data_IF_905886770274
#
_entry.id   IF_905886770274
#
_cell.length_a   1.000
_cell.length_b   1.000
_cell.length_c   1.000
_cell.angle_alpha   90.00
_cell.angle_beta   90.00
_cell.angle_gamma   90.00
#
_symmetry.space_group_name_H-M   'P 1'
#
loop_
_entity.id
_entity.type
_entity.pdbx_description
1 polymer ?
#
# COMPACT_ATOMS: atom_id res chain seq x y z
N UNK A 1 -14.23 -4.51 13.31
CA UNK A 1 -12.69 -4.77 12.35
C UNK A 1 -13.41 -5.37 11.16
N UNK A 2 -13.40 -4.78 10.45
CA UNK A 2 -13.48 -5.02 8.79
C UNK A 2 -11.85 -5.62 8.13
N UNK A 3 -11.80 -7.13 8.11
CA UNK A 3 -10.87 -7.09 7.44
C UNK A 3 -11.09 -7.37 5.91
N UNK A 4 -10.42 -6.63 5.54
CA UNK A 4 -10.36 -6.57 3.60
C UNK A 4 -9.98 -8.24 3.68
N UNK A 5 -11.11 -8.26 2.66
CA UNK A 5 -11.03 -9.67 2.13
C UNK A 5 -11.07 -9.27 0.86
N UNK A 6 -9.51 -8.60 0.09
CA UNK A 6 -8.84 -8.33 -1.54
C UNK A 6 -9.19 -9.93 -1.95
N UNK A 7 -10.18 -10.57 -2.59
CA UNK A 7 -10.45 -11.32 -3.58
C UNK A 7 -8.72 -11.95 -3.87
N UNK A 8 -8.59 -12.78 -3.53
CA UNK A 8 -7.47 -13.21 -4.51
C UNK A 8 -7.07 -13.57 -5.71
N UNK A 9 -6.25 -12.20 -6.07
CA UNK A 9 -5.79 -12.02 -7.55
C UNK A 9 -5.12 -13.59 -8.44
N UNK A 10 -4.78 -13.77 -7.65
CA UNK A 10 -3.97 -14.87 -8.35
C UNK A 10 -4.45 -16.45 -8.93
N UNK A 11 -5.07 -15.88 -9.90
CA UNK A 11 -5.62 -17.85 -10.51
C UNK A 11 -6.37 -17.17 -12.09
N UNK A 12 -5.09 -17.41 -12.96
CA UNK A 12 -5.20 -17.58 -14.40
C UNK A 12 -4.00 -17.37 -15.28
N UNK A 13 -3.86 -18.81 -16.27
CA UNK A 13 -2.87 -18.95 -16.96
C UNK A 13 -2.63 -18.13 -17.89
N UNK A 14 -2.11 -17.01 -17.77
CA UNK A 14 -1.84 -16.25 -19.32
C UNK A 14 -0.26 -16.20 -19.68
N UNK A 15 0.06 -16.04 -20.78
CA UNK A 15 1.51 -16.30 -21.25
C UNK A 15 2.40 -14.69 -21.16
N UNK A 16 2.03 -14.01 -20.59
CA UNK A 16 2.30 -12.49 -20.59
C UNK A 16 2.87 -12.00 -19.30
N UNK A 17 3.76 -11.34 -19.26
CA UNK A 17 4.22 -10.98 -17.82
C UNK A 17 3.00 -10.20 -17.34
N UNK A 18 2.20 -10.29 -16.00
CA UNK A 18 1.60 -9.66 -15.56
C UNK A 18 2.23 -7.95 -14.73
N UNK A 19 1.53 -7.52 -15.50
CA UNK A 19 1.74 -6.23 -15.07
C UNK A 19 0.72 -5.30 -13.81
N UNK A 20 0.89 -4.96 -12.99
CA UNK A 20 0.67 -4.56 -11.78
C UNK A 20 0.59 -3.02 -11.53
N UNK A 21 -0.51 -2.43 -10.54
CA UNK A 21 -0.59 -1.50 -10.09
C UNK A 21 -1.05 -1.00 -9.04
N UNK A 22 -0.18 -0.85 -8.06
CA UNK A 22 -0.30 -0.56 -6.16
C UNK A 22 -0.88 0.37 -6.05
N UNK A 23 -2.22 1.47 -4.99
CA UNK A 23 -2.07 2.24 -4.69
C UNK A 23 -1.77 2.33 -3.57
N UNK A 24 -1.12 3.08 -2.95
CA UNK A 24 -0.66 3.35 -1.56
C UNK A 24 -1.69 3.87 -0.95
N UNK A 25 -2.51 4.03 0.32
CA UNK A 25 -3.03 4.71 1.07
C UNK A 25 -2.62 5.96 1.90
N UNK A 26 -3.52 7.16 1.23
CA UNK A 26 -2.17 8.39 1.73
C UNK A 26 -2.81 9.18 2.61
N UNK A 27 -2.52 10.33 2.62
CA UNK A 27 -3.08 11.27 3.50
C UNK A 27 -3.21 12.87 2.94
N UNK A 28 -4.44 13.37 3.06
CA UNK A 28 -4.85 14.45 2.81
C UNK A 28 -5.13 15.38 4.22
N UNK A 29 -4.91 16.76 4.05
CA UNK A 29 -5.15 17.66 5.36
C UNK A 29 -5.92 18.74 4.65
N UNK A 30 -7.03 19.52 5.04
CA UNK A 30 -7.70 20.78 4.93
C UNK A 30 -7.20 21.59 5.39
N UNK A 31 -7.05 22.59 4.63
CA UNK A 31 -6.34 24.12 4.73
C UNK A 31 -6.86 24.92 5.77
N UNK A 32 -8.10 24.98 5.05
CA UNK A 32 -8.70 26.25 5.21
C UNK A 32 -10.45 25.86 6.09
N UNK A 33 -11.25 25.56 6.92
CA UNK A 33 -11.87 25.22 7.33
C UNK A 33 -13.16 26.04 6.17
N UNK A 34 -13.05 27.23 5.96
CA UNK A 34 -13.85 28.10 5.69
C UNK A 34 -13.98 27.95 4.10
N UNK A 35 -13.03 27.83 3.28
CA UNK A 35 -13.35 27.50 2.00
C UNK A 35 -12.91 26.19 1.69
N UNK A 36 -12.80 25.25 2.52
CA UNK A 36 -12.94 23.94 2.47
C UNK A 36 -11.55 23.37 1.59
N UNK A 37 -10.63 24.45 1.42
CA UNK A 37 -9.66 24.02 0.40
C UNK A 37 -8.81 23.12 1.80
N UNK A 38 -8.24 21.76 0.52
CA UNK A 38 -7.77 20.62 1.26
C UNK A 38 -6.25 20.31 0.27
N UNK A 39 -5.12 20.02 0.85
CA UNK A 39 -3.93 19.14 -0.25
C UNK A 39 -4.40 17.80 0.04
N UNK A 40 -4.13 17.10 -1.27
CA UNK A 40 -4.43 15.80 -0.98
C UNK A 40 -3.22 15.11 -1.44
N UNK A 41 -2.62 13.89 -1.12
CA UNK A 41 -1.13 13.09 -1.73
C UNK A 41 -2.33 11.85 -2.26
N UNK A 42 -1.40 11.66 -3.18
CA UNK A 42 -1.48 10.38 -4.32
C UNK A 42 -0.63 9.57 -4.50
N UNK A 43 -0.15 8.07 -4.37
CA UNK A 43 1.35 7.63 -3.86
C UNK A 43 0.51 6.00 -4.83
N UNK A 44 1.22 6.02 -6.10
CA UNK A 44 0.85 4.29 -6.60
C UNK A 44 2.40 3.60 -6.83
N UNK A 45 2.24 2.22 -7.54
CA UNK A 45 3.52 1.60 -7.95
C UNK A 45 3.19 1.01 -8.66
N UNK A 46 3.73 1.27 -10.07
CA UNK A 46 3.39 0.07 -11.48
C UNK A 46 4.72 -0.51 -11.69
N UNK A 47 4.20 -1.94 -11.80
CA UNK A 47 5.19 -2.91 -11.42
C UNK A 47 4.98 -3.66 -13.10
N UNK A 48 6.23 -4.59 -12.93
CA UNK A 48 5.58 -5.94 -14.06
C UNK A 48 6.51 -7.25 -13.10
N UNK A 49 5.86 -8.45 -13.34
CA UNK A 49 6.28 -9.66 -12.80
C UNK A 49 7.80 -9.58 -13.46
N UNK A 50 8.95 -10.09 -13.02
CA UNK A 50 9.89 -10.41 -13.75
C UNK A 50 9.53 -11.92 -14.64
N UNK A 51 9.72 -11.99 -15.85
CA UNK A 51 9.02 -13.06 -16.98
C UNK A 51 9.81 -14.56 -16.68
N UNK A 52 11.46 -14.17 -16.52
CA UNK A 52 12.62 -15.20 -17.10
C UNK A 52 12.47 -16.10 -15.75
N UNK A 53 11.33 -16.86 -15.76
CA UNK A 53 11.93 -18.73 -15.08
C UNK A 53 13.24 -18.47 -14.62
N UNK A 54 14.29 -18.22 -15.06
CA UNK A 54 15.59 -18.82 -14.77
C UNK A 54 16.35 -18.09 -14.09
N UNK A 55 16.03 -16.05 -13.99
CA UNK A 55 16.60 -15.03 -13.24
C UNK A 55 15.72 -15.49 -11.49
N UNK A 56 14.31 -15.35 -11.81
CA UNK A 56 13.37 -15.81 -10.77
C UNK A 56 13.60 -16.89 -10.13
N UNK A 57 14.44 -17.57 -10.76
CA UNK A 57 14.54 -19.35 -10.00
C UNK A 57 15.61 -19.66 -9.08
N UNK A 58 16.79 -19.06 -10.21
CA UNK A 58 18.27 -18.99 -9.50
C UNK A 58 18.18 -18.12 -8.76
N UNK A 59 17.42 -16.41 -8.16
CA UNK A 59 17.29 -15.96 -7.09
C UNK A 59 16.60 -15.88 -5.71
N UNK A 60 15.31 -16.83 -6.14
CA UNK A 60 14.44 -17.41 -5.37
C UNK A 60 15.21 -18.96 -4.71
N UNK A 61 15.96 -19.70 -5.59
CA UNK A 61 16.46 -20.53 -5.34
C UNK A 61 18.06 -20.55 -3.72
N UNK A 62 18.33 -19.54 -4.42
CA UNK A 62 19.57 -18.91 -3.43
C UNK A 62 19.22 -17.94 -2.09
N UNK A 63 18.04 -17.24 -2.35
CA UNK A 63 17.18 -17.00 -1.44
C UNK A 63 16.81 -18.67 -0.21
N UNK A 64 15.96 -19.29 -1.09
CA UNK A 64 15.27 -19.99 -0.23
C UNK A 64 16.73 -21.18 0.35
N UNK A 65 17.72 -21.98 -0.37
CA UNK A 65 18.85 -22.06 0.42
C UNK A 65 19.58 -21.54 1.62
N UNK A 66 19.70 -19.77 1.42
CA UNK A 66 20.30 -19.19 2.51
C UNK A 66 19.58 -19.08 3.60
N UNK A 67 18.02 -19.30 2.96
CA UNK A 67 16.36 -19.22 4.78
C UNK A 67 16.13 -20.46 4.80
N UNK A 68 17.10 -21.45 4.21
CA UNK A 68 16.93 -22.93 4.99
C UNK A 68 18.24 -23.41 5.35
N UNK A 69 19.49 -22.64 5.95
CA UNK A 69 20.52 -23.05 6.34
C UNK A 69 20.39 -22.12 7.22
N UNK A 70 19.34 -21.16 7.59
CA UNK A 70 19.18 -20.36 8.63
C UNK A 70 18.00 -20.66 9.74
N UNK A 71 16.83 -21.59 9.45
CA UNK A 71 15.90 -22.51 9.75
C UNK A 71 15.39 -23.55 8.98
N UNK A 72 16.16 -24.69 9.34
CA UNK A 72 15.25 -26.13 8.53
C UNK A 72 14.11 -26.43 8.43
N UNK A 73 13.26 -25.52 8.92
CA UNK A 73 11.74 -25.36 8.86
C UNK A 73 11.48 -25.32 7.71
N UNK A 74 9.78 -24.21 7.92
CA UNK A 74 8.74 -24.33 6.51
C UNK A 74 9.98 -23.49 5.59
N UNK A 75 9.49 -24.15 3.98
CA UNK A 75 10.09 -22.94 3.05
C UNK A 75 9.87 -21.90 2.71
N UNK A 76 10.41 -21.15 2.28
CA UNK A 76 9.72 -19.50 1.95
C UNK A 76 8.38 -19.75 1.27
N UNK A 77 7.61 -18.30 1.63
CA UNK A 77 6.28 -18.55 1.28
C UNK A 77 6.53 -17.48 0.17
N UNK A 78 6.17 -17.92 -0.81
CA UNK A 78 6.57 -17.24 -2.40
C UNK A 78 5.46 -16.25 -2.57
N UNK A 79 4.62 -15.95 -1.90
CA UNK A 79 3.56 -14.54 -1.90
C UNK A 79 4.65 -13.35 -1.56
N UNK A 80 5.43 -14.01 -0.06
CA UNK A 80 6.17 -12.78 0.39
C UNK A 80 7.31 -12.62 -0.30
N UNK A 81 7.89 -12.82 -1.43
CA UNK A 81 8.82 -13.20 -1.80
C UNK A 81 8.84 -12.63 -3.32
N UNK A 82 7.56 -12.18 -4.07
CA UNK A 82 6.78 -11.87 -5.04
C UNK A 82 7.11 -10.29 -5.26
N UNK A 83 6.83 -9.59 -4.82
CA UNK A 83 7.82 -8.03 -4.50
C UNK A 83 9.02 -7.66 -5.08
N UNK A 84 9.54 -8.79 -4.78
CA UNK A 84 11.25 -8.69 -4.63
C UNK A 84 11.79 -8.82 -6.15
N UNK A 85 10.54 -9.58 -6.93
CA UNK A 85 10.94 -10.41 -8.37
C UNK A 85 10.04 -9.29 -9.18
N UNK A 86 9.92 -8.22 -9.40
CA UNK A 86 9.39 -7.45 -10.10
C UNK A 86 10.67 -6.23 -10.68
N UNK A 87 10.30 -6.02 -11.88
CA UNK A 87 11.08 -4.48 -12.78
C UNK A 87 10.14 -3.76 -12.47
N UNK A 88 9.91 -2.75 -12.27
CA UNK A 88 9.33 -1.12 -12.03
C UNK A 88 9.47 -0.45 -13.73
N UNK A 89 8.19 0.29 -14.34
CA UNK A 89 7.59 0.40 -15.03
C UNK A 89 7.65 2.12 -15.42
N UNK A 90 8.53 2.65 -15.56
CA UNK A 90 8.77 4.16 -15.72
C UNK A 90 7.98 4.81 -17.11
N UNK A 91 7.37 5.86 -16.87
CA UNK A 91 6.55 6.87 -18.05
C UNK A 91 4.99 6.41 -18.08
N UNK A 92 4.54 5.43 -16.93
CA UNK A 92 3.31 5.51 -17.55
C UNK A 92 2.48 5.86 -16.91
N UNK A 93 1.14 6.71 -17.62
CA UNK A 93 0.40 7.54 -17.29
C UNK A 93 -1.20 6.78 -17.13
N UNK A 94 -1.19 7.86 -15.95
CA UNK A 94 -3.07 7.21 -15.44
C UNK A 94 -3.52 8.31 -15.10
N UNK A 95 -4.74 8.66 -15.04
CA UNK A 95 -5.85 9.75 -15.14
C UNK A 95 -6.06 8.56 -13.39
N UNK A 96 -5.89 10.28 -12.82
CA UNK A 96 -6.86 10.00 -11.26
C UNK A 96 -8.19 11.15 -11.17
N UNK A 97 -8.93 9.41 -10.97
CA UNK A 97 -10.40 10.54 -11.06
C UNK A 97 -10.80 10.49 -9.60
N UNK A 98 -11.01 11.84 -9.22
CA UNK A 98 -11.13 12.13 -7.88
C UNK A 98 -12.93 12.46 -7.64
N UNK A 99 -13.65 13.01 -8.81
CA UNK A 99 -14.47 13.24 -8.89
C UNK A 99 -15.13 13.22 -10.08
N UNK A 100 -16.48 13.32 -10.90
CA UNK A 100 -16.60 13.54 -12.11
C UNK A 100 -16.37 15.02 -12.95
N UNK A 101 -15.88 15.67 -11.91
CA UNK A 101 -15.38 17.31 -12.31
C UNK A 101 -13.87 17.43 -12.34
N UNK A 102 -13.07 16.36 -11.23
CA UNK A 102 -11.63 16.80 -10.88
C UNK A 102 -10.71 15.40 -11.18
N UNK A 103 -10.06 15.46 -12.04
CA UNK A 103 -8.96 14.38 -12.47
C UNK A 103 -7.68 15.23 -12.82
N UNK A 104 -6.62 14.60 -12.58
CA UNK A 104 -5.66 14.92 -13.22
C UNK A 104 -4.83 13.49 -13.58
N UNK A 105 -3.69 14.05 -14.58
CA UNK A 105 -2.88 13.27 -15.23
C UNK A 105 -1.50 12.86 -14.45
N UNK A 106 -1.05 11.65 -14.12
CA UNK A 106 0.02 11.16 -13.19
C UNK A 106 0.81 10.58 -14.56
N UNK A 107 2.75 10.63 -14.06
CA UNK A 107 3.29 9.40 -14.85
C UNK A 107 4.10 8.68 -13.89
N UNK A 108 3.95 7.63 -14.20
CA UNK A 108 5.79 6.97 -13.13
C UNK A 108 6.86 7.74 -13.32
N UNK A 109 7.52 7.68 -12.45
CA UNK A 109 9.29 7.86 -12.63
C UNK A 109 9.61 6.74 -12.42
N UNK A 110 11.16 6.34 -12.92
CA UNK A 110 12.57 6.12 -13.40
C UNK A 110 11.94 4.54 -12.56
N UNK A 111 11.53 4.65 -11.43
CA UNK A 111 11.05 3.62 -9.68
C UNK A 111 9.93 3.02 -10.06
N UNK A 112 9.00 3.65 -11.28
CA UNK A 112 7.67 2.81 -11.50
C UNK A 112 6.87 3.83 -10.62
N UNK A 113 7.22 4.61 -9.96
CA UNK A 113 6.46 5.18 -9.03
C UNK A 113 5.58 6.63 -9.29
N UNK A 114 4.73 7.17 -8.78
CA UNK A 114 4.43 8.28 -8.44
C UNK A 114 3.95 9.09 -7.15
N UNK A 115 4.33 9.95 -6.85
CA UNK A 115 3.87 10.78 -5.64
C UNK A 115 3.31 12.22 -6.42
N UNK A 116 2.12 12.30 -6.30
CA UNK A 116 0.76 13.46 -6.39
C UNK A 116 0.50 13.72 -5.19
N UNK A 117 0.74 15.27 -5.43
CA UNK A 117 -0.15 16.56 -4.26
C UNK A 117 -0.77 17.44 -5.37
N UNK A 118 -2.34 17.21 -4.82
CA UNK A 118 -3.41 18.07 -5.74
C UNK A 118 -3.88 19.20 -4.60
N UNK A 119 -3.88 20.45 -4.84
CA UNK A 119 -4.57 21.03 -3.88
C UNK A 119 -5.92 21.26 -4.62
N UNK A 120 -6.84 21.45 -3.50
CA UNK A 120 -8.78 21.03 -3.95
C UNK A 120 -9.19 22.53 -3.32
N UNK A 121 -9.75 23.08 -4.51
CA UNK A 121 -11.10 24.38 -3.54
C UNK A 121 -11.40 24.12 -3.09
N UNK A 122 -12.24 22.65 -2.60
CA UNK A 122 -13.17 22.77 -2.15
C UNK A 122 -13.93 20.80 -1.51
N UNK A 123 -13.27 20.50 -0.66
CA UNK A 123 -13.81 18.67 0.07
C UNK A 123 -14.87 18.29 -0.36
N UNK A 124 -15.78 19.47 0.02
CA UNK A 124 -17.35 19.04 -0.41
C UNK A 124 -17.65 18.54 -1.72
N UNK A 125 -16.84 19.03 -3.01
CA UNK A 125 -17.17 18.74 -4.12
C UNK A 125 -16.55 17.11 -4.48
N UNK A 126 -16.12 15.93 -3.58
CA UNK A 126 -15.24 15.25 -3.71
C UNK A 126 -16.26 14.57 -2.98
N UNK A 127 -16.32 13.03 -3.23
CA UNK A 127 -16.92 12.16 -2.37
C UNK A 127 -16.07 11.70 -1.01
N UNK A 128 -16.54 12.27 0.10
CA UNK A 128 -15.53 11.87 1.05
C UNK A 128 -16.90 11.36 2.05
N UNK A 129 -16.71 10.40 2.41
CA UNK A 129 -17.36 9.70 3.47
C UNK A 129 -16.84 9.43 4.45
N UNK A 130 -17.28 10.37 5.84
CA UNK A 130 -16.41 10.29 7.27
C UNK A 130 -14.95 11.30 6.60
N UNK A 131 -14.01 10.39 6.85
CA UNK A 131 -12.85 11.26 6.21
C UNK A 131 -12.04 10.59 5.42
N UNK A 132 -12.48 9.28 4.72
CA UNK A 132 -12.03 9.04 3.39
C UNK A 132 -12.45 9.66 2.41
N UNK A 133 -11.43 9.45 1.55
CA UNK A 133 -11.74 10.32 -0.45
C UNK A 133 -11.61 8.82 -0.91
N UNK A 134 -12.66 8.38 -1.75
CA UNK A 134 -12.13 7.51 -2.65
C UNK A 134 -11.66 7.89 -3.95
N UNK A 135 -10.85 6.90 -4.85
CA UNK A 135 -10.47 7.77 -5.71
C UNK A 135 -10.22 6.34 -7.12
N UNK A 136 -10.61 6.88 -8.30
CA UNK A 136 -9.93 5.43 -9.17
C UNK A 136 -8.61 6.33 -9.63
N UNK A 137 -7.98 5.51 -10.02
CA UNK A 137 -6.76 5.43 -11.36
C UNK A 137 -6.84 4.69 -12.24
N UNK A 138 -6.88 5.31 -13.49
CA UNK A 138 -7.60 4.71 -14.91
C UNK A 138 -6.27 4.55 -15.82
N UNK A 139 -5.30 3.34 -16.00
CA UNK A 139 -4.45 3.14 -17.15
C UNK A 139 -4.88 3.79 -18.69
N UNK A 140 -4.57 4.14 -19.48
CA UNK A 140 -4.88 4.63 -21.02
C UNK A 140 -4.93 3.13 -21.35
N UNK A 141 -4.26 2.04 -21.33
CA UNK A 141 -4.24 0.84 -21.81
C UNK A 141 -5.12 -0.10 -21.36
N UNK A 142 -5.98 0.03 -19.95
CA UNK A 142 -6.46 -1.26 -19.75
C UNK A 142 -7.70 -0.70 -19.43
N UNK A 143 -9.04 -1.39 -19.36
CA UNK A 143 -10.30 -1.37 -19.27
C UNK A 143 -11.03 -0.73 -18.65
N UNK A 144 -12.07 -0.39 -18.73
CA UNK A 144 -12.56 0.79 -18.18
C UNK A 144 -12.95 0.65 -16.49
N UNK A 145 -12.30 -0.29 -15.75
CA UNK A 145 -12.69 -0.88 -14.80
C UNK A 145 -11.20 -0.07 -14.13
N UNK A 146 -10.95 1.14 -13.92
CA UNK A 146 -10.01 1.64 -13.21
C UNK A 146 -9.44 0.91 -11.66
N UNK A 147 -8.34 1.48 -10.79
CA UNK A 147 -7.74 1.05 -9.74
C UNK A 147 -8.49 1.74 -8.51
N UNK A 148 -9.11 1.17 -7.53
CA UNK A 148 -9.69 2.04 -6.59
C UNK A 148 -9.14 2.82 -5.26
N UNK A 149 -8.66 3.53 -5.15
CA UNK A 149 -7.33 4.08 -4.23
C UNK A 149 -7.94 5.26 -3.08
N UNK A 150 -7.25 5.05 -1.93
CA UNK A 150 -8.05 5.81 -0.62
C UNK A 150 -6.69 6.67 -0.36
N UNK A 151 -7.43 8.26 -0.02
CA UNK A 151 -6.82 8.99 0.95
C UNK A 151 -7.67 9.68 2.31
N UNK A 152 -6.82 9.06 2.78
CA UNK A 152 -7.46 9.36 4.85
C UNK A 152 -7.41 11.09 4.57
N UNK A 153 -7.89 11.85 4.73
CA UNK A 153 -8.89 13.14 4.88
C UNK A 153 -8.76 13.87 6.22
N UNK A 154 -7.47 14.17 7.05
CA UNK A 154 -7.70 14.89 8.14
C UNK A 154 -8.43 16.30 7.99
N UNK A 155 -9.80 16.30 8.70
CA UNK A 155 -10.18 17.55 8.50
C UNK A 155 -10.02 18.26 9.68
N UNK A 156 -9.43 19.85 9.59
CA UNK A 156 -9.22 21.05 10.54
C UNK A 156 -10.32 20.68 11.27
N UNK A 157 -10.44 20.12 12.97
CA UNK A 157 -11.58 20.19 13.58
C UNK A 157 -11.29 21.31 14.79
N UNK A 158 -12.24 22.11 15.35
CA UNK A 158 -11.47 22.97 16.60
C UNK A 158 -10.66 22.85 17.70
N UNK A 159 -10.49 21.21 17.75
CA UNK A 159 -9.47 20.22 18.56
C UNK A 159 -8.26 20.05 17.33
N UNK A 160 -6.99 19.66 17.91
CA UNK A 160 -5.71 19.35 17.47
C UNK A 160 -6.00 18.24 16.90
N UNK A 161 -5.81 17.69 15.50
CA UNK A 161 -5.74 16.76 15.45
C UNK A 161 -4.80 15.54 15.79
N UNK A 162 -4.87 14.69 16.66
CA UNK A 162 -3.95 13.83 16.62
C UNK A 162 -3.58 12.73 15.85
N UNK A 163 -2.37 12.50 15.32
CA UNK A 163 -1.76 11.28 14.71
C UNK A 163 -1.04 10.59 15.52
N UNK A 164 -1.42 9.50 15.76
CA UNK A 164 -0.62 8.64 16.06
C UNK A 164 0.70 7.42 15.46
N UNK A 165 1.78 7.80 15.12
CA UNK A 165 2.57 6.91 13.87
C UNK A 165 2.78 5.68 15.31
N UNK A 166 2.72 4.62 14.51
CA UNK A 166 3.17 3.27 15.13
C UNK A 166 3.95 2.26 14.10
N UNK A 167 5.11 2.17 14.58
CA UNK A 167 6.13 1.29 13.73
C UNK A 167 5.26 -0.35 13.47
N UNK A 168 5.42 -1.44 12.50
CA UNK A 168 4.86 -2.80 12.31
C UNK A 168 5.63 -3.58 13.01
N UNK A 169 7.06 -3.37 12.96
CA UNK A 169 8.26 -4.38 13.27
C UNK A 169 8.40 -4.57 15.02
N UNK A 170 8.15 -5.15 15.74
CA UNK A 170 8.55 -5.28 17.12
C UNK A 170 7.56 -4.63 17.92
N UNK A 171 6.34 -3.89 16.84
CA UNK A 171 5.73 -2.75 17.95
C UNK A 171 4.00 -3.75 17.40
N UNK A 172 4.10 -4.17 16.61
CA UNK A 172 2.60 -4.95 15.82
C UNK A 172 2.93 -6.37 15.33
N UNK A 173 3.44 -6.62 14.95
CA UNK A 173 4.69 -7.99 13.94
C UNK A 173 5.45 -8.18 15.29
N UNK A 174 5.83 -9.72 15.51
CA UNK A 174 6.93 -10.18 15.77
C UNK A 174 7.81 -10.25 14.68
N UNK A 175 9.09 -9.49 14.62
CA UNK A 175 9.88 -9.47 13.60
C UNK A 175 11.25 -10.22 13.70
N UNK A 176 11.67 -9.77 15.15
CA UNK A 176 12.86 -9.91 16.15
C UNK A 176 13.86 -8.79 15.19
N UNK A 177 13.54 -7.72 15.00
CA UNK A 177 14.67 -6.81 13.78
C UNK A 177 16.11 -6.73 14.39
N UNK A 178 16.73 -7.17 15.28
CA UNK A 178 18.23 -7.12 15.62
C UNK A 178 18.50 -8.21 15.72
N UNK A 179 17.98 -9.45 15.24
CA UNK A 179 18.52 -10.46 14.68
C UNK A 179 18.43 -10.82 13.42
N UNK A 180 19.15 -10.74 12.48
CA UNK A 180 19.21 -10.44 11.02
C UNK A 180 18.31 -12.16 10.78
N UNK A 181 19.13 -13.34 11.24
CA UNK A 181 18.33 -14.78 10.80
C UNK A 181 16.99 -14.65 11.55
N UNK A 182 16.79 -14.54 12.23
CA UNK A 182 15.61 -14.77 13.02
C UNK A 182 14.06 -13.24 12.02
N UNK A 183 14.60 -12.24 11.68
CA UNK A 183 14.29 -11.35 10.68
C UNK A 183 13.99 -11.60 9.13
N UNK A 184 14.73 -12.42 9.23
CA UNK A 184 14.75 -13.48 7.62
C UNK A 184 13.70 -13.78 7.75
N UNK A 185 13.78 -14.99 8.82
CA UNK A 185 12.95 -16.84 8.78
C UNK A 185 11.33 -16.05 9.32
N UNK A 186 11.32 -15.10 10.13
CA UNK A 186 9.90 -14.35 10.59
C UNK A 186 9.32 -13.25 9.18
N UNK A 187 10.32 -12.99 8.86
CA UNK A 187 9.25 -12.35 7.18
C UNK A 187 9.31 -13.02 6.50
N UNK A 188 10.00 -14.31 5.68
CA UNK A 188 9.82 -15.13 4.69
C UNK A 188 9.41 -16.29 4.49
N UNK A 189 9.36 -16.97 5.86
CA UNK A 189 9.00 -17.58 5.77
C UNK A 189 7.84 -18.48 7.09
N UNK A 190 7.54 -17.69 8.20
CA UNK A 190 6.38 -17.75 9.35
C UNK A 190 5.28 -16.94 8.92
N UNK A 191 4.51 -17.66 9.21
CA UNK A 191 2.56 -16.13 9.12
C UNK A 191 3.16 -15.52 10.03
N UNK A 192 2.29 -14.08 10.06
CA UNK A 192 2.14 -13.39 10.94
C UNK A 192 1.96 -13.24 11.96
N UNK A 193 2.73 -13.04 12.95
CA UNK A 193 2.52 -13.07 14.94
C UNK A 193 2.07 -11.62 15.00
N UNK A 194 1.29 -11.93 16.04
CA UNK A 194 0.91 -10.10 16.92
C UNK A 194 1.78 -9.90 17.82
N UNK A 195 2.50 -8.94 18.07
CA UNK A 195 2.70 -9.06 19.18
C UNK A 195 2.00 -9.21 20.75
N UNK A 196 1.70 -9.83 21.41
CA UNK A 196 1.03 -9.97 22.46
C UNK A 196 0.67 -8.99 23.70
N UNK A 197 -0.73 -7.96 23.19
CA UNK A 197 -0.80 -7.25 24.10
C UNK A 197 -0.84 -5.99 23.40
N UNK A 198 -0.34 -5.83 22.11
CA UNK A 198 -0.46 -4.39 21.74
C UNK A 198 -0.93 -4.12 21.03
N UNK A 199 -2.08 -5.21 19.88
CA UNK A 199 -3.30 -4.72 19.72
C UNK A 199 -4.03 -4.02 20.52
N UNK A 200 -4.36 -4.57 22.00
CA UNK A 200 -5.19 -3.72 22.56
C UNK A 200 -5.10 -2.25 23.02
N UNK A 201 -3.70 -2.10 23.32
CA UNK A 201 -3.48 -0.69 23.57
C UNK A 201 -3.78 0.39 22.34
N UNK A 202 -3.66 -0.15 21.35
CA UNK A 202 -4.29 0.31 20.36
C UNK A 202 -5.77 1.36 20.16
N UNK A 203 -6.74 0.10 20.83
CA UNK A 203 -8.47 0.72 20.28
C UNK A 203 -8.56 1.67 21.92
N UNK A 204 -7.01 1.56 23.27
CA UNK A 204 -7.23 2.49 23.91
C UNK A 204 -7.56 3.52 22.93
N UNK A 205 -6.24 4.49 22.25
CA UNK A 205 -6.55 5.59 22.14
C UNK A 205 -7.22 5.78 21.01
N UNK A 206 -7.97 5.19 20.34
CA UNK A 206 -9.38 4.84 19.15
C UNK A 206 -10.51 4.93 20.05
N UNK A 207 -10.72 4.68 21.39
CA UNK A 207 -11.84 4.89 21.90
C UNK A 207 -12.05 6.24 22.80
N UNK A 208 -10.25 6.83 23.13
CA UNK A 208 -10.36 7.92 23.93
C UNK A 208 -10.71 8.93 23.00
N UNK A 209 -10.52 8.75 21.62
CA UNK A 209 -10.52 10.21 20.95
C UNK A 209 -12.27 10.49 20.27
N UNK A 210 -13.28 10.02 21.40
CA UNK A 210 -14.40 10.82 21.46
C UNK A 210 -14.69 11.64 22.46
N UNK A 211 -13.71 12.26 23.10
CA UNK A 211 -14.38 13.60 23.68
C UNK A 211 -13.93 15.25 23.29
#
# INVERSE_FOLDING_TARGET
MHIFQDKNPFTTNDSKPKEKFMLIPSIGYELDKKQGNATLTFDGWYYRSLDSSIIKNIIKNTLQAALGFMDKGETANEERLEPFFVADVSDRKFQLRLSESISQIVSTDENGRFHQTIIVNSLTRLPVQGQVLKYIAIDDSHSQNGYEGTVYVMKTTDHIGCSIISDIDDTIKISEVPFKTKLMVNTFKKPFEAVPGRCFNLNIFLTHSKL
#
